data_IF_146493983687
#
_entry.id   IF_146493983687
#
_cell.length_a   1.000
_cell.length_b   1.000
_cell.length_c   1.000
_cell.angle_alpha   90.00
_cell.angle_beta   90.00
_cell.angle_gamma   90.00
#
_symmetry.space_group_name_H-M   'P 1'
#
loop_
_entity.id
_entity.type
_entity.pdbx_description
1 polymer ?
#
# COMPACT_ATOMS: atom_id res chain seq x y z
N UNK A 1 -8.94 20.16 -15.54
CA UNK A 1 -9.17 19.22 -14.45
C UNK A 1 -10.17 18.22 -14.13
N UNK A 2 -10.24 17.29 -13.64
CA UNK A 2 -11.03 16.02 -13.55
C UNK A 2 -12.05 16.33 -12.31
N UNK A 3 -12.02 17.70 -12.22
CA UNK A 3 -13.38 17.47 -10.97
C UNK A 3 -12.53 17.01 -9.64
N UNK A 4 -11.45 16.64 -9.43
CA UNK A 4 -10.87 16.31 -7.94
C UNK A 4 -10.39 17.21 -7.39
N UNK A 5 -10.74 17.13 -5.97
CA UNK A 5 -10.45 18.38 -5.30
C UNK A 5 -9.44 17.11 -3.92
N UNK A 6 -8.21 18.22 -3.37
CA UNK A 6 -7.83 17.08 -2.06
C UNK A 6 -8.30 17.97 -0.86
N UNK A 7 -8.03 17.00 -0.10
CA UNK A 7 -8.23 17.68 1.51
C UNK A 7 -7.55 16.32 2.87
N UNK A 8 -7.13 17.28 3.76
CA UNK A 8 -6.70 16.37 4.86
C UNK A 8 -7.96 16.67 6.06
N UNK A 9 -8.58 15.54 6.18
CA UNK A 9 -9.95 15.05 7.25
C UNK A 9 -8.96 14.82 8.64
N UNK A 10 -9.00 16.26 9.97
CA UNK A 10 -8.50 16.17 10.78
C UNK A 10 -8.33 14.94 11.87
N UNK A 11 -7.74 13.93 12.27
CA UNK A 11 -7.97 12.92 13.24
C UNK A 11 -9.50 13.28 14.10
N UNK A 12 -10.02 14.72 14.66
CA UNK A 12 -11.07 14.56 15.21
C UNK A 12 -12.30 14.69 14.77
N UNK A 13 -12.27 14.68 13.57
CA UNK A 13 -13.18 14.93 12.80
C UNK A 13 -13.13 13.51 11.54
N UNK A 14 -12.25 12.62 11.78
CA UNK A 14 -12.40 11.19 10.79
C UNK A 14 -13.61 10.56 11.19
N UNK A 15 -14.08 10.36 12.85
CA UNK A 15 -15.43 9.69 13.13
C UNK A 15 -16.43 10.04 12.53
N UNK A 16 -16.48 11.10 12.24
CA UNK A 16 -17.99 11.44 11.40
C UNK A 16 -17.90 11.17 9.67
N UNK A 17 -16.38 10.93 9.37
CA UNK A 17 -16.55 10.57 7.76
C UNK A 17 -16.71 9.32 7.61
N UNK A 18 -16.46 8.12 8.85
CA UNK A 18 -15.96 6.51 8.91
C UNK A 18 -17.09 6.15 8.01
N UNK A 19 -18.34 6.38 8.23
CA UNK A 19 -19.20 5.88 6.97
C UNK A 19 -18.91 5.80 5.70
N UNK A 20 -18.28 6.93 4.82
CA UNK A 20 -18.08 7.28 3.77
C UNK A 20 -16.68 6.78 3.40
N UNK A 21 -15.58 6.81 3.72
CA UNK A 21 -15.00 5.95 4.00
C UNK A 21 -14.67 4.64 4.05
N UNK A 22 -15.65 4.04 4.72
CA UNK A 22 -16.17 2.54 4.93
C UNK A 22 -16.50 2.44 3.81
N UNK A 23 -17.76 3.01 3.00
CA UNK A 23 -18.47 2.35 1.72
C UNK A 23 -17.20 2.74 0.64
N UNK A 24 -16.86 3.23 0.32
CA UNK A 24 -14.96 3.40 -0.12
C UNK A 24 -14.49 2.00 -0.61
N UNK A 25 -14.22 1.88 1.36
CA UNK A 25 -13.31 0.77 1.25
C UNK A 25 -14.14 -0.80 1.18
N UNK A 26 -15.41 -0.83 1.08
CA UNK A 26 -16.51 -1.61 0.80
C UNK A 26 -16.20 -2.00 -0.43
N UNK A 27 -16.48 -0.96 -1.53
CA UNK A 27 -16.34 -1.21 -3.05
C UNK A 27 -15.07 -1.49 -3.57
N UNK A 28 -14.11 -1.35 -2.68
CA UNK A 28 -12.81 -1.43 -2.98
C UNK A 28 -12.62 -3.45 -2.68
N UNK A 29 -12.44 -3.82 -1.60
CA UNK A 29 -12.77 -4.89 -1.14
C UNK A 29 -13.30 -5.45 -2.32
N UNK A 30 -14.51 -5.50 -3.02
CA UNK A 30 -15.46 -6.21 -4.05
C UNK A 30 -14.68 -5.72 -5.25
N UNK A 31 -14.22 -4.96 -5.85
CA UNK A 31 -13.95 -4.87 -7.12
C UNK A 31 -12.44 -5.59 -6.95
N UNK A 32 -11.65 -5.72 -6.11
CA UNK A 32 -11.10 -6.67 -5.81
C UNK A 32 -10.73 -8.43 -5.80
N UNK A 33 -11.66 -8.18 -5.48
CA UNK A 33 -12.16 -10.14 -4.78
C UNK A 33 -11.20 -10.32 -3.54
N UNK A 34 -10.98 -8.89 -3.03
CA UNK A 34 -10.28 -9.08 -1.46
C UNK A 34 -11.12 -9.34 -0.29
N UNK A 35 -10.71 -9.59 0.76
CA UNK A 35 -10.95 -9.56 2.23
C UNK A 35 -9.95 -8.91 2.96
N UNK A 36 -10.38 -8.36 3.94
CA UNK A 36 -9.33 -7.73 5.26
C UNK A 36 -8.52 -8.43 5.28
N UNK A 37 -6.57 -8.18 5.51
CA UNK A 37 -6.57 -8.28 6.22
C UNK A 37 -5.43 -8.20 6.99
N UNK A 38 -5.66 -8.41 8.48
CA UNK A 38 -5.75 -7.65 9.85
C UNK A 38 -4.64 -8.33 10.41
N UNK A 39 -3.02 -8.26 9.27
CA UNK A 39 -1.86 -8.38 10.06
C UNK A 39 -0.82 -7.96 9.09
N UNK A 40 -0.09 -7.46 9.59
CA UNK A 40 1.27 -6.65 9.39
C UNK A 40 0.61 -5.51 7.85
N UNK A 41 -0.59 -5.21 7.95
CA UNK A 41 -0.91 -4.34 6.95
C UNK A 41 -1.72 -3.45 7.57
N UNK A 42 -2.35 -2.02 6.91
CA UNK A 42 -3.33 -1.60 7.70
C UNK A 42 -4.54 -2.17 7.28
N UNK A 43 -5.73 -2.26 7.63
CA UNK A 43 -6.66 -2.74 7.31
C UNK A 43 -8.01 -1.51 8.01
N UNK A 44 -9.77 -1.64 7.71
CA UNK A 44 -10.84 -1.16 8.00
C UNK A 44 -11.17 -1.32 9.28
N UNK A 45 -10.87 -0.76 10.73
CA UNK A 45 -11.49 -0.71 11.52
C UNK A 45 -11.72 0.69 11.84
N UNK A 46 -12.75 1.38 12.48
CA UNK A 46 -13.46 2.52 13.29
C UNK A 46 -13.16 3.00 13.98
N UNK A 47 -12.18 2.42 14.86
CA UNK A 47 -11.04 2.60 16.11
C UNK A 47 -9.88 3.06 15.42
N UNK A 48 -9.11 2.31 14.79
CA UNK A 48 -8.18 2.45 13.96
C UNK A 48 -8.15 3.62 13.09
N UNK A 49 -9.21 3.87 12.18
CA UNK A 49 -9.16 4.97 11.36
C UNK A 49 -8.85 5.93 12.48
N UNK A 50 -9.81 6.13 13.56
CA UNK A 50 -9.66 7.35 14.17
C UNK A 50 -8.76 7.64 15.11
N UNK A 51 -7.52 7.32 15.07
CA UNK A 51 -6.39 7.59 15.12
C UNK A 51 -5.53 8.39 14.36
N UNK A 52 -5.86 8.87 13.17
CA UNK A 52 -4.82 9.36 12.41
C UNK A 52 -6.10 10.08 11.94
N UNK A 53 -5.06 11.42 11.20
CA UNK A 53 -5.60 12.30 10.08
C UNK A 53 -5.83 11.51 8.75
N UNK A 54 -6.86 11.63 7.89
CA UNK A 54 -6.89 10.76 6.65
C UNK A 54 -7.03 12.02 5.49
N UNK A 55 -5.94 11.51 4.39
CA UNK A 55 -6.34 12.52 3.34
C UNK A 55 -7.28 11.87 2.71
N UNK A 56 -8.04 12.78 1.58
CA UNK A 56 -8.73 11.80 0.50
C UNK A 56 -8.91 13.07 -0.62
N UNK A 57 -9.71 11.97 -1.89
CA UNK A 57 -9.61 12.65 -2.90
C UNK A 57 -11.61 12.73 -2.88
N UNK A 58 -12.22 14.44 -3.10
CA UNK A 58 -13.32 13.73 -3.59
C UNK A 58 -13.77 14.59 -5.15
N UNK A 59 -14.96 14.30 -5.62
CA UNK A 59 -15.47 14.13 -7.12
C UNK A 59 -16.56 14.26 -6.78
N UNK A 60 -17.53 15.73 -7.19
CA UNK A 60 -18.70 15.47 -7.20
C UNK A 60 -19.11 15.58 -5.75
N UNK A 61 -18.54 16.14 -4.89
CA UNK A 61 -18.39 16.23 -3.02
C UNK A 61 -18.23 14.72 -2.57
N UNK A 62 -18.31 13.82 -3.16
CA UNK A 62 -18.32 12.26 -2.90
C UNK A 62 -16.90 12.39 -2.59
N UNK A 63 -16.38 11.22 -1.54
CA UNK A 63 -15.09 10.70 -1.09
C UNK A 63 -14.68 9.72 -2.46
N UNK A 64 -14.02 9.54 -2.87
CA UNK A 64 -13.34 9.01 -3.85
C UNK A 64 -12.37 7.94 -3.91
N UNK A 65 -11.17 8.42 -2.80
CA UNK A 65 -10.29 8.00 -2.62
C UNK A 65 -9.82 8.52 -1.15
N UNK A 66 -9.08 7.44 -0.69
CA UNK A 66 -8.59 7.98 1.17
C UNK A 66 -7.22 7.22 1.11
N UNK A 67 -6.41 7.66 2.51
CA UNK A 67 -5.69 7.06 3.13
C UNK A 67 -4.75 7.81 4.28
N UNK A 68 -5.25 6.75 5.20
CA UNK A 68 -4.66 7.27 6.90
C UNK A 68 -3.15 7.91 6.70
N UNK A 69 -2.27 8.91 7.16
CA UNK A 69 -1.22 9.51 7.28
C UNK A 69 -0.93 9.23 8.49
N UNK A 70 0.58 8.06 8.34
CA UNK A 70 0.94 8.32 9.45
C UNK A 70 2.56 9.21 9.33
N UNK A 71 2.66 10.02 10.25
CA UNK A 71 3.50 11.00 10.62
C UNK A 71 4.72 10.92 11.86
N UNK A 72 5.98 10.98 11.41
CA UNK A 72 6.78 10.98 12.36
C UNK A 72 7.08 12.90 12.98
N UNK A 73 7.05 12.30 14.19
CA UNK A 73 6.65 13.41 14.76
C UNK A 73 7.78 14.77 15.02
N UNK A 74 9.05 14.52 13.98
CA UNK A 74 10.44 15.56 13.58
C UNK A 74 9.93 15.96 12.81
N UNK A 75 9.01 15.22 11.72
CA UNK A 75 8.48 16.00 10.20
C UNK A 75 9.98 14.93 9.63
N UNK A 76 10.49 14.36 9.89
CA UNK A 76 11.16 13.59 8.90
C UNK A 76 10.73 12.88 8.05
N UNK A 77 10.05 12.30 8.12
CA UNK A 77 9.08 11.36 7.43
C UNK A 77 7.64 11.03 7.50
N UNK A 78 6.78 11.01 6.35
CA UNK A 78 5.11 10.74 6.59
C UNK A 78 5.12 9.41 5.58
N UNK A 79 3.89 8.73 5.91
CA UNK A 79 3.39 7.73 4.76
C UNK A 79 2.65 7.52 4.55
N UNK A 80 1.63 6.29 4.03
CA UNK A 80 0.17 5.82 4.03
C UNK A 80 0.17 4.88 4.45
N UNK A 81 -0.52 4.31 5.23
CA UNK A 81 -0.70 3.02 5.52
C UNK A 81 -1.85 2.39 4.76
N UNK A 82 -3.53 2.19 5.40
CA UNK A 82 -4.01 1.75 4.27
C UNK A 82 -4.64 2.79 3.55
N UNK A 83 -4.65 2.52 2.23
CA UNK A 83 -5.31 3.42 0.89
C UNK A 83 -6.31 2.36 0.11
N UNK A 84 -7.54 2.88 0.10
CA UNK A 84 -8.84 2.97 -0.97
C UNK A 84 -8.79 3.67 -1.87
N UNK A 85 -10.04 3.24 -3.04
CA UNK A 85 -10.56 4.13 -3.63
C UNK A 85 -11.20 3.76 -4.70
N UNK A 86 -12.54 4.38 -5.46
CA UNK A 86 -13.20 4.03 -6.48
C UNK A 86 -12.57 3.48 -7.49
N UNK A 87 -13.47 2.27 -8.03
CA UNK A 87 -12.92 2.19 -9.76
C UNK A 87 -13.66 3.24 -10.30
N UNK A 88 -12.95 3.04 -11.80
CA UNK A 88 -13.53 4.03 -12.87
C UNK A 88 -14.27 5.22 -12.35
N UNK A 89 -13.89 5.55 -11.78
CA UNK A 89 -13.97 7.68 -11.49
C UNK A 89 -13.05 8.24 -12.31
N UNK A 90 -11.45 7.46 -12.82
CA UNK A 90 -10.44 8.20 -13.07
C UNK A 90 -9.48 7.47 -13.52
N UNK A 91 -8.93 7.89 -15.15
CA UNK A 91 -7.90 6.63 -14.63
C UNK A 91 -6.57 7.15 -14.30
N UNK A 92 -6.77 8.13 -13.80
CA UNK A 92 -5.06 9.21 -13.11
C UNK A 92 -5.52 9.54 -11.62
N UNK A 93 -6.42 8.84 -11.34
CA UNK A 93 -7.02 8.74 -10.10
C UNK A 93 -5.97 8.66 -8.78
N UNK A 94 -5.03 7.52 -8.82
CA UNK A 94 -3.98 7.21 -7.97
C UNK A 94 -3.13 8.39 -8.09
N UNK A 95 -2.11 8.17 -9.47
CA UNK A 95 -1.63 9.91 -9.55
C UNK A 95 -1.82 10.88 -8.66
N UNK A 96 -2.70 11.33 -9.29
CA UNK A 96 -3.58 12.81 -8.51
C UNK A 96 -3.42 12.71 -7.18
N UNK A 97 -3.83 11.30 -6.76
CA UNK A 97 -3.66 11.58 -5.75
C UNK A 97 -2.67 11.47 -4.50
N UNK A 98 -1.42 10.31 -5.51
CA UNK A 98 -0.42 10.80 -4.56
C UNK A 98 0.74 11.67 -4.73
N UNK A 99 0.62 12.48 -6.16
CA UNK A 99 1.28 13.92 -6.30
C UNK A 99 0.29 14.96 -5.14
N UNK A 100 -0.73 14.77 -4.89
CA UNK A 100 -1.13 15.67 -3.99
C UNK A 100 -0.36 15.05 -2.45
N UNK A 101 -0.53 14.31 -2.06
CA UNK A 101 0.13 13.33 -0.90
C UNK A 101 1.95 14.22 -0.79
N UNK A 102 2.26 13.90 -1.63
CA UNK A 102 3.73 14.42 -1.89
C UNK A 102 3.94 16.41 -1.75
N UNK A 103 3.14 16.53 -2.70
CA UNK A 103 2.55 18.32 -2.46
C UNK A 103 2.37 18.83 -0.85
N UNK A 104 1.27 18.30 -0.48
CA UNK A 104 1.13 18.27 1.28
C UNK A 104 2.33 17.71 2.01
N UNK A 105 2.59 16.98 1.89
CA UNK A 105 4.15 16.65 2.80
C UNK A 105 5.43 17.76 2.48
N UNK A 106 5.32 18.12 1.48
CA UNK A 106 6.46 19.38 0.95
C UNK A 106 5.80 20.66 2.07
N UNK A 107 4.39 21.15 1.93
CA UNK A 107 3.76 21.79 2.77
C UNK A 107 3.77 22.36 3.91
N UNK A 108 3.90 20.80 4.35
CA UNK A 108 3.83 20.64 5.98
C UNK A 108 5.13 20.37 6.14
N UNK A 109 6.13 20.23 5.46
CA UNK A 109 8.22 20.32 6.09
C UNK A 109 8.03 19.16 5.83
N UNK A 110 7.32 17.87 5.35
CA UNK A 110 8.23 16.72 5.92
C UNK A 110 9.34 16.49 4.97
N UNK A 111 10.60 15.76 5.42
CA UNK A 111 11.70 15.83 4.10
C UNK A 111 11.18 14.56 3.16
N UNK A 112 10.45 13.60 3.68
CA UNK A 112 10.52 12.87 2.74
C UNK A 112 9.19 11.94 2.77
N UNK A 113 9.01 11.08 1.46
CA UNK A 113 7.56 10.49 1.77
C UNK A 113 7.96 9.21 1.49
N UNK A 114 7.74 8.30 1.97
CA UNK A 114 7.73 6.52 2.16
C UNK A 114 6.37 6.12 1.45
N UNK A 115 6.94 5.96 0.20
CA UNK A 115 6.18 5.47 -0.78
C UNK A 115 5.98 3.65 -0.39
N UNK A 116 6.28 3.35 0.70
CA UNK A 116 6.61 1.79 0.98
C UNK A 116 7.51 0.87 0.24
N UNK A 117 7.95 -0.71 0.40
CA UNK A 117 8.30 -1.12 -0.27
C UNK A 117 8.06 -1.99 -2.06
N UNK A 118 8.75 -1.86 -2.71
CA UNK A 118 8.41 -3.25 -3.68
C UNK A 118 9.00 -4.62 -3.88
N UNK A 119 8.01 -5.53 -2.68
CA UNK A 119 8.57 -6.52 -2.58
C UNK A 119 9.42 -7.22 -4.32
N UNK A 120 10.26 -7.93 -3.92
CA UNK A 120 11.16 -8.92 -4.78
C UNK A 120 11.68 -8.14 -6.31
N UNK A 121 11.56 -6.68 -6.50
CA UNK A 121 11.98 -5.47 -7.14
C UNK A 121 13.44 -5.62 -6.85
N UNK A 122 14.62 -5.55 -8.20
CA UNK A 122 15.97 -5.17 -8.30
C UNK A 122 16.18 -6.73 -7.84
N UNK A 123 16.01 -8.18 -7.73
CA UNK A 123 16.55 -9.35 -7.74
C UNK A 123 17.44 -9.44 -8.76
N UNK A 124 18.30 -10.18 -9.45
CA UNK A 124 19.40 -10.30 -10.15
C UNK A 124 19.08 -11.41 -10.92
N UNK A 125 18.70 -11.88 -12.12
CA UNK A 125 18.41 -13.25 -12.69
C UNK A 125 20.19 -13.64 -13.37
N UNK A 126 20.91 -13.13 -12.77
CA UNK A 126 22.23 -13.43 -13.54
C UNK A 126 22.48 -14.69 -12.82
N UNK A 127 23.39 -15.87 -14.21
CA UNK A 127 23.42 -16.94 -13.70
C UNK A 127 23.96 -17.19 -12.67
N UNK A 128 24.89 -16.36 -11.77
CA UNK A 128 25.76 -16.71 -10.73
C UNK A 128 25.04 -16.63 -9.82
N UNK A 129 23.57 -15.74 -9.97
CA UNK A 129 22.77 -15.35 -8.57
C UNK A 129 22.80 -16.87 -7.78
N UNK A 130 22.30 -16.31 -6.28
CA UNK A 130 21.79 -17.33 -5.41
C UNK A 130 20.88 -18.27 -6.23
N UNK A 131 20.58 -19.63 -5.53
CA UNK A 131 18.92 -20.10 -5.82
C UNK A 131 18.06 -19.68 -5.93
N UNK A 132 18.53 -18.95 -4.31
CA UNK A 132 16.81 -18.01 -3.81
C UNK A 132 16.63 -16.44 -4.60
N UNK A 133 17.81 -16.39 -5.06
CA UNK A 133 17.34 -14.82 -6.41
C UNK A 133 16.65 -15.21 -7.49
N UNK A 134 17.25 -16.64 -7.70
CA UNK A 134 16.75 -16.58 -8.87
C UNK A 134 14.77 -17.11 -8.97
N UNK A 135 14.69 -18.09 -7.26
CA UNK A 135 12.69 -18.22 -7.48
C UNK A 135 12.63 -16.77 -7.60
N UNK A 136 13.07 -15.98 -6.47
CA UNK A 136 12.33 -14.70 -6.28
C UNK A 136 12.14 -14.10 -7.31
N UNK A 137 13.22 -13.69 -8.68
CA UNK A 137 13.00 -13.25 -9.95
C UNK A 137 11.63 -13.91 -10.80
N UNK A 138 11.99 -15.16 -10.54
CA UNK A 138 10.76 -16.01 -11.14
C UNK A 138 9.15 -15.45 -10.60
N UNK A 139 9.38 -15.60 -9.35
CA UNK A 139 7.88 -15.47 -8.92
C UNK A 139 7.65 -13.75 -8.85
N UNK A 140 8.51 -13.18 -9.14
CA UNK A 140 8.97 -11.26 -9.53
C UNK A 140 7.70 -11.10 -11.00
N UNK A 141 8.37 -11.67 -11.55
CA UNK A 141 8.08 -12.23 -13.23
C UNK A 141 6.60 -12.53 -13.55
N UNK A 142 6.71 -13.62 -13.10
CA UNK A 142 5.44 -14.81 -13.40
C UNK A 142 4.59 -14.69 -11.83
N UNK A 143 4.17 -13.97 -11.25
CA UNK A 143 3.31 -14.05 -10.23
C UNK A 143 2.36 -12.63 -9.93
N UNK A 144 2.11 -12.11 -11.38
CA UNK A 144 1.16 -11.54 -11.62
C UNK A 144 -0.28 -11.81 -11.32
N UNK A 145 -0.42 -13.14 -10.99
CA UNK A 145 -1.70 -13.95 -10.70
C UNK A 145 -2.26 -14.03 -9.25
N UNK A 146 -1.05 -13.73 -8.85
CA UNK A 146 -0.93 -13.67 -6.83
C UNK A 146 -0.78 -11.87 -6.28
N UNK A 147 0.03 -10.89 -7.07
CA UNK A 147 0.65 -9.97 -6.83
C UNK A 147 0.96 -9.31 -7.89
N UNK A 148 0.55 -8.37 -8.38
CA UNK A 148 1.36 -7.32 -9.90
C UNK A 148 2.84 -6.54 -9.19
N UNK A 149 3.05 -7.59 -8.45
CA UNK A 149 4.87 -6.73 -8.29
C UNK A 149 5.48 -5.70 -9.59
N UNK A 150 5.48 -6.57 -10.69
CA UNK A 150 5.49 -5.48 -11.50
C UNK A 150 5.33 -4.08 -11.83
N UNK A 151 3.91 -3.94 -11.74
CA UNK A 151 3.08 -2.75 -12.16
C UNK A 151 3.08 -1.95 -10.64
N UNK A 152 3.31 -2.34 -9.16
CA UNK A 152 3.37 -1.67 -8.21
C UNK A 152 5.08 -0.71 -8.26
N UNK A 153 5.79 -1.34 -8.78
CA UNK A 153 7.13 -0.80 -8.99
C UNK A 153 7.21 0.35 -9.98
N UNK A 154 6.38 -0.39 -11.00
CA UNK A 154 6.85 0.82 -12.40
C UNK A 154 5.43 2.38 -11.90
N UNK A 155 4.67 1.70 -11.18
CA UNK A 155 3.49 2.77 -10.69
C UNK A 155 4.71 3.78 -9.58
N UNK A 156 5.52 3.42 -8.71
CA UNK A 156 6.39 3.92 -7.89
C UNK A 156 7.47 4.63 -8.68
N UNK A 157 7.93 4.37 -9.35
CA UNK A 157 8.91 4.53 -10.65
C UNK A 157 8.51 6.04 -11.23
N UNK A 158 7.54 6.25 -11.48
CA UNK A 158 6.35 7.67 -11.96
C UNK A 158 6.81 8.94 -11.09
N UNK A 159 7.30 8.63 -9.80
CA UNK A 159 7.69 9.69 -8.61
C UNK A 159 9.05 9.96 -8.69
N UNK A 160 9.87 9.24 -9.35
CA UNK A 160 10.92 9.03 -9.43
C UNK A 160 11.98 9.11 -8.17
N UNK A 161 11.60 8.05 -6.84
CA UNK A 161 11.73 7.73 -5.73
C UNK A 161 13.28 7.41 -5.42
N UNK A 162 13.89 7.61 -4.47
CA UNK A 162 14.97 7.10 -4.34
C UNK A 162 14.76 5.68 -3.72
N UNK A 163 15.69 4.96 -4.08
CA UNK A 163 15.94 3.26 -4.40
C UNK A 163 16.20 2.89 -2.91
N UNK A 164 16.12 2.35 -1.77
CA UNK A 164 16.96 2.11 -1.00
C UNK A 164 16.82 0.62 -0.44
N UNK A 165 17.61 -0.45 -0.63
CA UNK A 165 17.85 -2.23 -0.57
C UNK A 165 17.04 -2.53 0.81
N UNK A 166 16.12 -3.47 0.74
CA UNK A 166 15.63 -4.34 2.04
C UNK A 166 16.56 -5.17 1.57
N UNK A 167 16.99 -6.05 2.93
CA UNK A 167 17.26 -7.35 2.90
C UNK A 167 16.81 -8.37 4.47
N UNK A 168 16.47 -9.32 3.90
CA UNK A 168 15.96 -10.54 5.01
C UNK A 168 16.84 -11.59 5.04
N UNK A 169 17.56 -11.20 6.20
CA UNK A 169 18.51 -12.27 6.92
C UNK A 169 17.57 -13.58 7.35
N UNK A 170 17.94 -14.95 7.17
CA UNK A 170 17.47 -16.28 8.07
C UNK A 170 18.15 -16.77 8.13
N UNK A 171 18.73 -18.06 9.05
CA UNK A 171 19.20 -19.03 9.14
C UNK A 171 19.18 -19.81 7.42
N UNK A 172 20.37 -20.26 7.56
CA UNK A 172 20.84 -21.12 6.30
C UNK A 172 19.58 -22.51 6.37
N UNK A 173 19.79 -23.19 4.90
CA UNK A 173 19.03 -24.03 4.02
C UNK A 173 17.81 -23.83 4.28
N UNK A 174 16.61 -24.74 4.26
CA UNK A 174 15.36 -24.66 3.85
C UNK A 174 14.50 -23.60 4.69
N UNK A 175 14.95 -22.80 5.70
CA UNK A 175 14.89 -21.97 6.80
C UNK A 175 13.23 -20.60 5.84
N UNK A 176 14.07 -20.22 4.88
CA UNK A 176 13.39 -19.13 4.11
C UNK A 176 12.03 -20.10 3.38
N UNK A 177 12.53 -20.78 3.26
CA UNK A 177 10.58 -21.06 2.49
C UNK A 177 10.10 -21.61 3.24
N UNK A 178 10.30 -21.89 4.33
CA UNK A 178 9.29 -21.95 5.79
C UNK A 178 8.79 -21.04 6.46
N UNK A 179 9.51 -19.53 6.41
CA UNK A 179 9.44 -18.32 7.27
C UNK A 179 8.25 -17.53 6.43
N UNK A 180 8.86 -17.87 4.73
CA UNK A 180 7.83 -17.22 3.80
C UNK A 180 6.31 -17.77 4.00
N UNK A 181 6.15 -18.84 4.33
CA UNK A 181 5.12 -19.44 4.53
C UNK A 181 4.35 -19.03 5.65
N UNK A 182 5.10 -19.25 6.51
CA UNK A 182 4.32 -18.48 7.66
C UNK A 182 4.30 -17.59 8.38
N UNK A 183 4.90 -16.65 7.70
CA UNK A 183 4.44 -15.36 7.21
C UNK A 183 3.12 -14.60 6.27
N UNK A 184 3.36 -15.97 5.24
CA UNK A 184 2.13 -15.89 4.12
C UNK A 184 0.84 -15.99 5.08
N UNK A 185 1.10 -17.35 6.23
CA UNK A 185 0.14 -17.79 6.74
C UNK A 185 -0.38 -17.07 7.75
N UNK A 186 0.65 -16.27 8.40
CA UNK A 186 -0.27 -15.03 9.53
C UNK A 186 -0.78 -14.09 8.54
N UNK A 187 -0.46 -13.59 7.22
CA UNK A 187 -1.30 -12.18 7.05
C UNK A 187 -2.60 -12.59 6.06
N UNK A 188 -2.38 -13.92 5.90
CA UNK A 188 -3.74 -14.71 5.54
C UNK A 188 -4.60 -14.88 6.49
N UNK A 189 -4.52 -15.05 7.85
CA UNK A 189 -5.54 -15.12 8.77
C UNK A 189 -5.26 -16.37 8.94
N UNK A 190 -4.21 -17.33 8.44
CA UNK A 190 -4.07 -18.93 8.58
C UNK A 190 -4.34 -19.87 7.82
N UNK A 191 -3.79 -21.37 7.66
CA UNK A 191 -3.05 -21.78 6.34
C UNK A 191 -4.38 -22.15 5.28
N UNK A 192 -5.73 -21.89 5.96
CA UNK A 192 -6.58 -22.11 4.70
C UNK A 192 -7.18 -20.55 4.44
N UNK A 193 -6.58 -19.24 4.79
CA UNK A 193 -6.79 -18.22 4.23
C UNK A 193 -5.73 -17.88 2.91
N UNK A 194 -4.80 -18.54 3.08
CA UNK A 194 -3.60 -18.57 1.37
C UNK A 194 -4.58 -19.24 0.40
N UNK A 195 -6.00 -20.13 0.65
CA UNK A 195 -6.41 -20.71 -0.23
C UNK A 195 -8.00 -20.16 -1.07
N UNK A 196 -8.06 -19.74 0.39
CA UNK A 196 -9.71 -18.54 0.05
C UNK A 196 -9.77 -17.24 -0.73
N UNK A 197 -9.75 -17.78 -2.04
CA UNK A 197 -9.83 -16.11 -3.00
C UNK A 197 -11.23 -15.48 -2.24
#
# INVERSE_FOLDING_TARGET
GEGLVYSVIPKAEVPGALPDLRAVSDEWLVHKQGKEKGFSLGYFDDAYMSEFDCAVLKKDDQIVAFANLWRSGDRDEFSVDLMRYRSGVSKVLMEAFFAHLLLYGRAEGYKWFNLGAAPLAGLSDHPLASTWNRVGTFIYKRGDEFYNFEGLRAFKQKFDPVWTPQYMACPRGLAMPQILLDVTTLISGGPMGIFKR
#
